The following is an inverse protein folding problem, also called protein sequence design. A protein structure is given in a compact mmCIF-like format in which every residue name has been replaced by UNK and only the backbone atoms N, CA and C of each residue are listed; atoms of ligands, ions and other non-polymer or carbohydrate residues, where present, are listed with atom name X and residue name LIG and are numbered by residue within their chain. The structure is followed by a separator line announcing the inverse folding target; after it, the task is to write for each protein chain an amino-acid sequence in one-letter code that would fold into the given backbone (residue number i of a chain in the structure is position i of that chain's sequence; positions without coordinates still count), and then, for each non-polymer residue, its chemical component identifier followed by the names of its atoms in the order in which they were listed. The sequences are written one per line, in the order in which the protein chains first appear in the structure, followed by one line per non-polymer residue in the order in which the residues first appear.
data_IF_930223336954
#
_entry.id   IF_930223336954
#
_cell.length_a   1.000
_cell.length_b   1.000
_cell.length_c   1.000
_cell.angle_alpha   90.00
_cell.angle_beta   90.00
_cell.angle_gamma   90.00
#
_symmetry.space_group_name_H-M   'P 1'
#
loop_
_entity.id
_entity.type
_entity.pdbx_description
1 polymer ?
#
# COMPACT_ATOMS: atom_id res chain seq x y z
N UNK A 1 17.92 29.09 -8.23
CA UNK A 1 16.70 28.27 -7.96
C UNK A 1 16.64 27.49 -8.99
N UNK A 2 16.82 26.84 -8.98
CA UNK A 2 16.86 25.50 -9.83
C UNK A 2 15.17 25.22 -9.51
N UNK A 3 14.66 24.86 -10.92
CA UNK A 3 12.85 24.53 -10.94
C UNK A 3 12.91 22.73 -10.21
N UNK A 4 12.55 22.00 -9.70
CA UNK A 4 12.46 20.61 -9.76
C UNK A 4 11.11 20.59 -10.28
N UNK A 5 12.05 20.39 -11.67
CA UNK A 5 10.30 19.89 -12.51
C UNK A 5 9.78 18.20 -11.96
N UNK A 6 8.59 18.77 -11.80
CA UNK A 6 7.74 17.14 -10.95
C UNK A 6 7.48 16.35 -12.49
N UNK A 7 8.49 15.81 -12.81
CA UNK A 7 8.00 14.63 -14.10
C UNK A 7 6.16 13.99 -13.89
N UNK A 8 6.01 14.35 -14.66
CA UNK A 8 3.98 14.16 -14.43
C UNK A 8 4.01 12.76 -14.45
N UNK A 9 3.91 12.31 -13.10
CA UNK A 9 3.37 11.20 -12.86
C UNK A 9 2.50 10.48 -13.42
N UNK A 10 2.21 9.46 -14.24
CA UNK A 10 1.44 8.93 -14.90
C UNK A 10 0.23 8.76 -13.67
N UNK A 11 -0.80 8.97 -13.85
CA UNK A 11 -1.80 8.51 -13.22
C UNK A 11 -1.79 6.82 -13.18
N UNK A 12 -2.52 6.47 -12.02
CA UNK A 12 -2.45 5.02 -12.26
C UNK A 12 -3.61 4.61 -12.82
N UNK A 13 -3.31 3.52 -13.71
CA UNK A 13 -3.85 3.00 -14.80
C UNK A 13 -5.46 2.11 -14.42
N UNK A 14 -6.52 2.30 -15.30
CA UNK A 14 -7.38 2.19 -14.60
C UNK A 14 -7.57 1.07 -13.37
N UNK A 15 -6.93 -0.21 -14.21
CA UNK A 15 -6.72 -1.43 -13.63
C UNK A 15 -6.38 -1.26 -12.24
N UNK A 16 -5.37 -0.19 -11.82
CA UNK A 16 -5.13 -0.22 -10.69
C UNK A 16 -5.80 0.25 -9.24
N UNK A 17 -7.37 0.91 -9.90
CA UNK A 17 -7.84 1.23 -8.96
C UNK A 17 -9.31 -0.02 -8.78
N UNK A 18 -9.35 -0.61 -10.21
CA UNK A 18 -10.19 -2.15 -10.21
C UNK A 18 -9.65 -3.47 -9.16
N UNK A 19 -7.90 -3.24 -9.21
CA UNK A 19 -7.62 -4.07 -8.41
C UNK A 19 -7.59 -4.24 -7.13
N UNK A 20 -7.63 -2.87 -6.70
CA UNK A 20 -7.69 -2.48 -5.51
C UNK A 20 -8.62 -2.60 -4.24
N UNK A 21 -10.10 -2.22 -5.43
CA UNK A 21 -11.09 -2.52 -5.18
C UNK A 21 -11.35 -3.90 -4.65
N UNK A 22 -11.00 -4.85 -5.90
CA UNK A 22 -11.34 -6.08 -5.42
C UNK A 22 -10.47 -6.86 -4.72
N UNK A 23 -9.03 -6.25 -4.06
CA UNK A 23 -8.38 -6.80 -2.73
C UNK A 23 -8.71 -6.07 -1.76
N UNK A 24 -9.41 -5.00 -1.37
CA UNK A 24 -10.01 -4.67 -0.49
C UNK A 24 -11.66 -5.07 0.30
N UNK A 25 -12.43 -6.02 -1.17
CA UNK A 25 -13.27 -6.86 -1.08
C UNK A 25 -13.22 -7.56 -1.12
N UNK A 26 -12.34 -8.67 -1.56
CA UNK A 26 -11.91 -9.91 -1.37
C UNK A 26 -11.14 -10.08 0.60
N UNK A 27 -10.80 -9.01 1.16
CA UNK A 27 -10.01 -9.02 2.50
C UNK A 27 -11.23 -8.67 3.52
N UNK A 28 -12.24 -7.96 3.01
CA UNK A 28 -13.33 -8.08 3.85
C UNK A 28 -14.21 -8.64 4.36
N UNK A 29 -14.88 -9.54 2.75
CA UNK A 29 -15.35 -11.33 3.12
C UNK A 29 -14.41 -12.21 3.57
N UNK A 30 -12.94 -12.31 3.92
CA UNK A 30 -12.63 -12.83 4.53
C UNK A 30 -12.68 -12.94 6.31
N UNK A 31 -12.67 -11.49 6.24
CA UNK A 31 -12.89 -10.36 8.07
C UNK A 31 -14.18 -11.64 8.38
N UNK A 32 -15.21 -11.25 7.34
CA UNK A 32 -16.58 -11.66 7.47
C UNK A 32 -16.63 -13.10 7.66
N UNK A 33 -16.03 -13.59 6.94
CA UNK A 33 -15.93 -15.38 6.86
C UNK A 33 -15.46 -15.70 8.05
N UNK A 34 -14.46 -15.19 9.45
CA UNK A 34 -13.81 -15.00 10.34
C UNK A 34 -12.02 -16.04 9.76
N UNK A 35 -12.17 -15.77 8.40
CA UNK A 35 -10.01 -16.66 7.96
C UNK A 35 -9.29 -15.45 8.34
N UNK A 36 -9.77 -14.84 8.56
CA UNK A 36 -8.19 -13.47 8.93
C UNK A 36 -8.62 -12.23 9.92
N UNK A 37 -7.82 -12.80 10.97
CA UNK A 37 -8.08 -11.70 11.99
C UNK A 37 -7.14 -10.45 12.21
N UNK A 38 -7.23 -9.79 11.00
CA UNK A 38 -6.88 -8.64 10.50
C UNK A 38 -7.48 -7.44 11.42
N UNK A 39 -7.54 -7.10 12.68
CA UNK A 39 -8.38 -6.36 13.38
C UNK A 39 -8.52 -5.03 13.17
N UNK A 40 -9.48 -4.47 12.89
CA UNK A 40 -9.45 -2.93 12.59
C UNK A 40 -8.84 -2.19 10.95
N UNK A 41 -8.88 -2.70 10.39
CA UNK A 41 -8.18 -2.41 8.49
C UNK A 41 -9.03 -2.44 7.92
N UNK A 42 -10.70 -2.89 7.94
CA UNK A 42 -11.64 -2.94 7.14
C UNK A 42 -12.63 -1.94 6.33
N UNK A 43 -12.66 -0.66 7.51
CA UNK A 43 -13.16 0.52 7.09
C UNK A 43 -12.21 1.49 5.78
N UNK A 44 -11.85 0.82 4.90
CA UNK A 44 -11.27 1.39 3.82
C UNK A 44 -12.55 1.51 2.43
N UNK A 45 -13.02 2.79 2.33
CA UNK A 45 -13.80 3.53 1.49
C UNK A 45 -12.93 3.75 -0.03
N UNK A 46 -12.63 2.73 -0.93
CA UNK A 46 -11.68 3.22 -1.82
C UNK A 46 -12.43 4.20 -2.81
N UNK A 47 -13.36 5.13 -2.66
CA UNK A 47 -14.04 6.11 -3.33
C UNK A 47 -13.66 7.58 -2.89
N UNK A 48 -13.33 7.24 -1.44
CA UNK A 48 -12.81 8.31 -0.80
C UNK A 48 -11.19 8.35 -0.67
N UNK A 49 -10.45 7.38 -1.70
CA UNK A 49 -9.00 7.62 -1.27
C UNK A 49 -8.66 8.47 -2.51
N UNK A 50 -7.59 9.52 -2.31
CA UNK A 50 -7.06 10.34 -3.29
C UNK A 50 -6.01 9.71 -4.63
N UNK A 51 -5.33 10.33 -5.55
CA UNK A 51 -4.78 9.75 -6.57
C UNK A 51 -3.46 9.70 -5.44
N UNK A 52 -2.89 10.73 -4.47
CA UNK A 52 -1.49 10.12 -4.23
C UNK A 52 -1.95 8.80 -3.15
N UNK A 53 -3.05 8.51 -2.44
CA UNK A 53 -3.40 7.34 -2.18
C UNK A 53 -2.76 5.98 -2.89
N UNK A 54 -3.60 6.33 -4.04
CA UNK A 54 -3.42 5.42 -5.05
C UNK A 54 -1.75 5.07 -5.58
N UNK A 55 -1.02 6.26 -5.60
CA UNK A 55 0.31 6.61 -6.59
C UNK A 55 0.88 5.74 -5.40
N UNK A 56 0.44 5.81 -3.73
CA UNK A 56 1.19 4.63 -2.93
C UNK A 56 1.25 3.20 -3.45
N UNK A 57 -0.83 3.07 -3.68
CA UNK A 57 -0.37 1.54 -3.89
C UNK A 57 0.84 1.02 -5.54
N UNK A 58 0.35 2.03 -6.43
CA UNK A 58 1.14 1.10 -7.42
C UNK A 58 2.85 1.30 -7.26
N UNK A 59 3.06 2.26 -6.33
CA UNK A 59 4.39 1.69 -6.29
C UNK A 59 4.92 0.47 -5.04
N UNK A 60 3.87 -0.08 -4.21
CA UNK A 60 3.52 -0.88 -3.84
C UNK A 60 3.56 -2.10 -4.57
N UNK A 61 2.84 -2.11 -5.82
CA UNK A 61 2.97 -3.21 -6.37
C UNK A 61 3.91 -3.58 -7.20
N UNK A 62 4.77 -2.51 -7.50
CA UNK A 62 5.83 -2.43 -8.28
C UNK A 62 7.41 -2.67 -7.23
N UNK A 63 7.02 -3.17 -5.91
CA UNK A 63 8.04 -3.31 -4.72
C UNK A 63 8.81 -1.95 -4.67
N UNK A 64 8.70 -0.57 -5.18
CA UNK A 64 9.21 0.03 -5.23
C UNK A 64 9.15 1.29 -3.68
N UNK A 65 7.53 0.67 -3.31
CA UNK A 65 7.20 1.45 -2.08
C UNK A 65 8.69 0.97 -0.74
N UNK A 66 9.09 2.94 -0.29
CA UNK A 66 9.64 2.54 0.95
C UNK A 66 8.78 2.88 2.06
N UNK A 67 9.39 2.74 3.56
CA UNK A 67 8.78 3.26 4.60
C UNK A 67 9.05 4.50 4.96
N UNK A 68 9.86 5.04 4.34
CA UNK A 68 9.98 6.57 4.57
C UNK A 68 8.92 7.49 3.58
N UNK A 69 9.07 6.86 2.37
CA UNK A 69 8.04 7.41 1.60
C UNK A 69 6.62 7.72 2.18
N UNK A 70 6.08 6.69 2.84
CA UNK A 70 4.79 6.49 3.78
C UNK A 70 4.73 7.28 4.72
N UNK A 71 5.81 7.64 5.55
CA UNK A 71 6.04 8.36 6.31
C UNK A 71 5.75 10.07 5.93
N UNK A 72 6.67 9.98 4.92
CA UNK A 72 6.87 11.55 4.04
C UNK A 72 4.94 11.39 3.86
N UNK A 73 4.59 10.71 3.25
CA UNK A 73 3.07 11.02 2.95
C UNK A 73 2.56 11.26 3.97
N UNK A 74 2.42 10.35 5.41
CA UNK A 74 1.69 10.78 6.23
C UNK A 74 1.79 11.94 7.24
N UNK A 75 2.72 12.59 6.69
CA UNK A 75 3.30 14.23 7.72
C UNK A 75 2.71 15.20 6.38
N UNK A 76 3.15 14.96 5.63
CA UNK A 76 2.19 15.82 4.35
C UNK A 76 0.95 16.26 4.07
N UNK A 77 0.34 15.16 4.21
CA UNK A 77 -1.10 14.66 4.08
C UNK A 77 -2.06 15.13 5.30
N UNK A 78 -2.82 15.43 5.03
CA UNK A 78 -4.31 15.18 6.09
C UNK A 78 -5.29 14.21 5.64
N UNK A 79 -5.39 12.82 6.30
CA UNK A 79 -6.02 11.78 6.07
C UNK A 79 -7.47 11.94 6.45
N UNK A 80 -8.24 11.46 5.25
CA UNK A 80 -9.67 10.98 6.31
C UNK A 80 -9.03 9.60 7.02
N UNK A 81 -10.43 9.13 7.13
CA UNK A 81 -10.46 7.94 7.97
C UNK A 81 -9.94 6.57 7.39
N UNK A 82 -10.76 6.92 6.07
CA UNK A 82 -10.27 5.78 4.45
C UNK A 82 -8.75 5.90 4.68
N UNK A 83 -8.34 6.88 4.27
CA UNK A 83 -6.95 7.23 4.43
C UNK A 83 -5.91 6.52 5.21
N UNK A 84 -6.70 6.90 6.22
CA UNK A 84 -5.60 6.04 7.36
C UNK A 84 -5.30 4.61 7.70
N UNK A 85 -6.68 4.53 7.53
CA UNK A 85 -6.83 2.55 6.98
C UNK A 85 -6.16 2.19 6.22
N UNK A 86 -6.40 2.94 5.14
CA UNK A 86 -5.42 2.29 3.87
C UNK A 86 -3.76 2.82 3.83
N UNK A 87 -3.25 3.65 4.31
CA UNK A 87 -2.11 3.77 4.90
C UNK A 87 -1.63 2.55 5.89
N UNK A 88 -2.58 1.88 6.73
CA UNK A 88 -2.10 1.02 7.87
C UNK A 88 -1.91 -0.33 7.02
N UNK A 89 -2.80 -0.41 6.16
CA UNK A 89 -3.05 -1.70 5.13
C UNK A 89 -1.59 -1.92 4.26
N UNK A 90 -1.05 -0.63 3.66
CA UNK A 90 -0.30 -0.41 3.11
C UNK A 90 1.26 -0.81 3.91
N UNK A 91 1.19 -0.08 5.09
CA UNK A 91 2.18 -0.56 6.38
C UNK A 91 2.31 -2.18 6.20
N UNK A 92 1.67 -3.00 6.30
CA UNK A 92 0.96 -4.50 6.78
C UNK A 92 1.85 -4.98 5.57
N UNK A 93 1.48 -4.67 4.29
CA UNK A 93 1.67 -5.04 3.11
C UNK A 93 3.19 -4.93 2.93
N UNK A 94 3.92 -3.84 2.82
CA UNK A 94 5.37 -3.66 2.80
C UNK A 94 6.33 -4.54 3.91
N UNK A 95 5.94 -4.40 5.44
CA UNK A 95 5.97 -5.41 6.14
C UNK A 95 6.13 -6.86 5.98
N UNK A 96 5.39 -7.81 5.21
CA UNK A 96 5.12 -8.94 4.82
C UNK A 96 6.65 -8.67 3.11
N UNK A 97 6.07 -7.84 2.41
CA UNK A 97 6.99 -8.15 1.42
C UNK A 97 8.52 -7.78 1.86
N UNK A 98 8.87 -7.02 2.70
CA UNK A 98 10.19 -6.60 3.51
C UNK A 98 10.92 -8.17 3.71
N UNK A 99 10.26 -8.56 5.15
CA UNK A 99 9.99 -9.75 5.35
C UNK A 99 10.70 -11.33 4.95
N UNK A 100 9.71 -10.97 3.91
CA UNK A 100 9.65 -11.95 2.55
C UNK A 100 10.79 -12.42 1.92
N UNK A 101 11.29 -11.34 1.41
CA UNK A 101 12.83 -10.84 0.98
C UNK A 101 13.67 -11.41 1.70
N UNK A 102 13.74 -10.47 3.14
CA UNK A 102 14.66 -10.67 4.04
C UNK A 102 15.16 -12.58 4.40
N UNK A 103 14.23 -13.56 4.18
CA UNK A 103 13.52 -15.10 4.03
C UNK A 103 14.43 -15.52 2.95
N UNK A 104 14.10 -14.75 1.78
CA UNK A 104 14.85 -15.31 0.95
C UNK A 104 16.23 -15.32 0.99
N UNK A 105 16.79 -14.41 1.11
CA UNK A 105 18.17 -14.04 0.77
C UNK A 105 18.93 -14.41 2.08
N UNK A 106 18.26 -14.57 3.17
CA UNK A 106 18.91 -15.85 4.28
C UNK A 106 19.02 -17.23 4.31
N UNK A 107 18.12 -17.78 3.28
CA UNK A 107 17.89 -18.92 2.79
C UNK A 107 18.98 -19.43 1.34
N UNK A 108 19.27 -18.84 0.90
CA UNK A 108 19.81 -18.53 -0.60
C UNK A 108 21.58 -18.01 0.15
N UNK A 109 21.38 -17.94 1.17
CA UNK A 109 23.07 -17.36 1.75
C UNK A 109 23.47 -18.77 2.24
N UNK A 110 22.31 -19.56 2.95
CA UNK A 110 22.39 -21.01 3.60
C UNK A 110 23.16 -22.26 2.56
N UNK A 111 22.39 -22.07 1.43
CA UNK A 111 22.85 -22.68 0.55
C UNK A 111 24.21 -22.65 -0.55
N UNK A 112 24.71 -21.46 -0.23
CA UNK A 112 26.35 -21.52 -0.70
C UNK A 112 27.44 -21.67 0.24
#
# INVERSE_FOLDING_TARGET
MEKIEFESKKLPDDNSLEDLRDEVEELKRKEDDGEVTSGHFMDINVDDLTEGDLGLYDKLKREELTSDEINEYLENNDLNESGKNFIAFLKNKLAIQVGRRELEEMMAQREK
#
